data_IF_434252005009
#
_entry.id   IF_434252005009
#
_cell.length_a   1.000
_cell.length_b   1.000
_cell.length_c   1.000
_cell.angle_alpha   90.00
_cell.angle_beta   90.00
_cell.angle_gamma   90.00
#
_symmetry.space_group_name_H-M   'P 1'
#
loop_
_entity.id
_entity.type
_entity.pdbx_description
1 polymer ?
#
# COMPACT_ATOMS: atom_id res chain seq x y z
N UNK A 1 -20.04 -4.40 37.66
CA UNK A 1 -20.84 -4.51 36.10
C UNK A 1 -22.02 -3.52 36.12
N UNK A 2 -23.25 -3.71 36.78
CA UNK A 2 -24.20 -2.99 36.54
C UNK A 2 -24.09 -1.43 36.43
N UNK A 3 -23.25 -1.00 37.62
CA UNK A 3 -22.97 0.63 37.54
C UNK A 3 -21.85 1.09 36.18
N UNK A 4 -21.37 0.24 35.50
CA UNK A 4 -20.61 0.88 34.25
C UNK A 4 -21.59 0.57 33.45
N UNK A 5 -22.50 -0.10 33.24
CA UNK A 5 -23.76 -0.09 32.26
C UNK A 5 -24.80 1.33 32.28
N UNK A 6 -25.00 1.39 33.46
CA UNK A 6 -25.69 2.73 34.02
C UNK A 6 -25.12 3.59 33.61
N UNK A 7 -23.82 3.59 33.73
CA UNK A 7 -22.90 5.16 33.63
C UNK A 7 -23.20 5.17 31.85
N UNK A 8 -22.32 4.36 31.69
CA UNK A 8 -22.76 4.09 29.69
C UNK A 8 -24.51 4.63 29.21
N UNK A 9 -25.14 4.20 29.99
CA UNK A 9 -26.60 4.56 29.45
C UNK A 9 -26.65 6.39 29.70
N UNK A 10 -26.42 6.83 30.71
CA UNK A 10 -26.34 8.01 30.64
C UNK A 10 -25.14 8.94 29.98
N UNK A 11 -24.08 8.69 29.72
CA UNK A 11 -23.49 9.20 28.67
C UNK A 11 -23.95 9.42 27.27
N UNK A 12 -24.33 8.22 27.22
CA UNK A 12 -24.68 7.85 25.54
C UNK A 12 -26.39 8.84 25.58
N UNK A 13 -27.13 9.38 26.42
CA UNK A 13 -27.75 10.10 26.70
C UNK A 13 -27.17 11.13 26.49
N UNK A 14 -26.33 11.67 27.15
CA UNK A 14 -25.59 13.16 27.29
C UNK A 14 -24.73 13.79 25.93
N UNK A 15 -24.05 12.12 25.28
CA UNK A 15 -23.50 12.74 23.94
C UNK A 15 -24.60 12.70 22.84
N UNK A 16 -25.32 12.29 22.96
CA UNK A 16 -26.89 12.59 22.04
C UNK A 16 -27.36 13.98 22.22
N UNK A 17 -27.23 14.65 23.17
CA UNK A 17 -27.35 16.26 23.49
C UNK A 17 -26.32 16.89 23.21
N UNK A 18 -25.28 16.50 23.17
CA UNK A 18 -23.95 17.28 22.97
C UNK A 18 -23.41 18.25 21.49
N UNK A 19 -23.64 19.32 21.38
CA UNK A 19 -23.45 19.78 19.82
C UNK A 19 -22.50 19.54 19.17
N UNK A 20 -21.04 19.64 20.40
CA UNK A 20 -19.51 19.62 19.66
C UNK A 20 -19.78 17.54 19.37
N UNK A 21 -20.09 16.71 19.76
CA UNK A 21 -19.79 15.68 19.48
C UNK A 21 -20.55 15.29 18.06
N UNK A 22 -21.58 16.07 17.85
CA UNK A 22 -22.42 16.04 16.59
C UNK A 22 -21.79 16.53 15.75
N UNK A 23 -21.31 17.49 16.13
CA UNK A 23 -20.56 18.50 15.14
C UNK A 23 -19.04 17.65 14.56
N UNK A 24 -18.11 16.67 15.66
CA UNK A 24 -17.21 16.16 15.34
C UNK A 24 -17.42 14.67 14.56
N UNK A 25 -18.05 14.40 14.89
CA UNK A 25 -18.16 13.07 13.98
C UNK A 25 -19.17 13.18 12.83
N UNK A 26 -19.75 14.64 12.87
CA UNK A 26 -20.45 14.64 11.54
C UNK A 26 -19.45 15.23 10.47
N UNK A 27 -18.09 16.30 10.99
CA UNK A 27 -16.76 15.97 10.26
C UNK A 27 -16.07 15.07 9.82
N UNK A 28 -16.28 13.98 10.84
CA UNK A 28 -15.36 12.57 10.58
C UNK A 28 -16.42 11.94 9.39
N UNK A 29 -17.61 12.05 9.80
CA UNK A 29 -17.95 11.43 8.44
C UNK A 29 -18.07 12.08 7.05
N UNK A 30 -18.48 13.72 6.95
CA UNK A 30 -17.63 13.66 5.75
C UNK A 30 -16.55 13.83 4.94
N UNK A 31 -15.59 14.02 5.83
CA UNK A 31 -14.24 13.70 5.53
C UNK A 31 -13.68 12.20 5.27
N UNK A 32 -14.87 10.85 5.85
CA UNK A 32 -14.68 9.47 5.39
C UNK A 32 -15.36 9.32 3.64
N UNK A 33 -16.30 10.27 3.77
CA UNK A 33 -16.98 10.28 2.45
C UNK A 33 -16.38 11.02 1.26
N UNK A 34 -15.64 12.07 1.64
CA UNK A 34 -14.89 12.69 0.66
C UNK A 34 -13.50 11.67 0.07
N UNK A 35 -13.24 10.92 1.03
CA UNK A 35 -12.05 10.14 0.68
C UNK A 35 -12.72 8.98 0.26
N UNK A 36 -13.44 7.87 0.50
CA UNK A 36 -14.49 7.32 -0.56
C UNK A 36 -14.63 7.77 -1.64
N UNK A 37 -14.88 9.14 -2.14
CA UNK A 37 -15.75 9.62 -3.54
C UNK A 37 -14.36 9.77 -3.85
N UNK A 38 -13.09 9.98 -3.59
CA UNK A 38 -12.05 10.35 -4.25
C UNK A 38 -11.72 8.86 -4.81
N UNK A 39 -11.49 7.80 -3.58
CA UNK A 39 -10.88 6.25 -3.90
C UNK A 39 -11.73 5.55 -5.18
N UNK A 40 -13.38 5.85 -4.88
CA UNK A 40 -14.24 5.69 -5.87
C UNK A 40 -13.75 6.23 -7.54
N UNK A 41 -13.50 7.63 -7.50
CA UNK A 41 -13.05 8.31 -8.89
C UNK A 41 -11.56 7.52 -8.95
N UNK A 42 -10.72 7.16 -8.26
CA UNK A 42 -9.39 6.82 -8.75
C UNK A 42 -9.77 5.44 -8.94
N UNK A 43 -10.67 4.65 -8.43
CA UNK A 43 -10.57 3.39 -9.04
C UNK A 43 -11.44 2.91 -10.27
N UNK A 44 -12.13 3.94 -10.78
CA UNK A 44 -13.02 4.06 -11.74
C UNK A 44 -12.41 4.07 -12.82
N UNK A 45 -11.20 5.40 -12.95
CA UNK A 45 -10.00 5.86 -13.84
C UNK A 45 -9.23 4.71 -14.15
N UNK A 46 -9.12 4.34 -12.94
CA UNK A 46 -8.20 2.40 -13.16
C UNK A 46 -8.46 1.27 -13.75
N UNK A 47 -10.13 1.42 -13.77
CA UNK A 47 -11.00 0.08 -14.20
C UNK A 47 -10.71 0.85 -15.70
N UNK A 48 -11.19 1.92 -15.91
CA UNK A 48 -11.41 2.60 -17.47
C UNK A 48 -10.11 2.23 -18.42
N UNK A 49 -9.41 2.42 -17.88
CA UNK A 49 -7.44 2.74 -18.62
C UNK A 49 -7.48 0.87 -18.38
N UNK A 50 -7.85 0.23 -17.39
CA UNK A 50 -7.50 -1.69 -18.33
C UNK A 50 -8.11 -1.75 -18.71
N UNK A 51 -9.40 -1.12 -18.99
CA UNK A 51 -10.56 -1.45 -19.86
C UNK A 51 -10.37 -1.05 -21.57
N UNK A 52 -9.60 -0.14 -21.86
CA UNK A 52 -9.36 0.43 -22.70
C UNK A 52 -8.04 -0.16 -23.13
N UNK A 53 -7.43 -0.90 -22.75
CA UNK A 53 -5.81 -1.66 -22.87
C UNK A 53 -6.21 -2.66 -24.15
N UNK A 54 -7.16 -3.51 -24.39
CA UNK A 54 -7.57 -4.53 -25.57
C UNK A 54 -7.65 -3.91 -26.07
N UNK A 55 -8.39 -2.42 -26.57
CA UNK A 55 -8.86 -1.38 -27.87
C UNK A 55 -7.62 -1.05 -28.34
N UNK A 56 -6.41 -0.47 -27.30
CA UNK A 56 -4.96 0.33 -27.64
C UNK A 56 -4.24 -0.77 -28.46
N UNK A 57 -4.19 -1.94 -27.78
CA UNK A 57 -3.36 -3.01 -28.04
C UNK A 57 -3.63 -3.55 -29.52
N UNK A 58 -5.21 -3.73 -29.82
CA UNK A 58 -5.71 -3.93 -31.34
C UNK A 58 -5.17 -3.10 -32.28
N UNK A 59 -5.54 -2.04 -31.58
CA UNK A 59 -5.30 -0.61 -32.55
C UNK A 59 -3.51 -0.28 -33.33
N UNK A 60 -3.10 -0.90 -31.92
CA UNK A 60 -1.33 -1.42 -32.50
C UNK A 60 -0.77 -2.53 -33.30
N UNK A 61 -1.88 -3.43 -33.26
CA UNK A 61 -1.26 -4.77 -33.97
C UNK A 61 -1.99 -4.45 -35.48
N UNK A 62 -3.48 -3.33 -35.45
CA UNK A 62 -3.66 -3.24 -36.60
C UNK A 62 -2.88 -2.72 -37.65
N UNK A 63 -2.26 -1.48 -37.25
CA UNK A 63 -0.92 -0.53 -37.67
C UNK A 63 0.11 -1.33 -37.92
N UNK A 64 1.01 -2.65 -36.75
CA UNK A 64 1.52 -3.07 -36.93
C UNK A 64 1.61 -4.44 -38.25
N UNK A 65 0.46 -4.77 -38.43
CA UNK A 65 0.42 -5.70 -39.79
C UNK A 65 0.21 -5.02 -40.96
N UNK A 66 -0.48 -3.78 -40.64
CA UNK A 66 -0.64 -3.06 -42.17
C UNK A 66 1.23 -2.38 -42.61
N UNK A 67 1.16 -2.17 -41.67
CA UNK A 67 3.08 -1.51 -42.06
C UNK A 67 3.96 -2.97 -42.17
N UNK A 68 4.27 -4.30 -41.53
CA UNK A 68 5.35 -5.38 -42.20
C UNK A 68 4.15 -6.82 -42.30
N UNK A 69 3.00 -6.34 -43.36
CA UNK A 69 2.04 -7.55 -44.22
C UNK A 69 2.81 -7.45 -45.41
N UNK A 70 3.05 -8.95 -46.08
CA UNK A 70 2.47 -9.79 -45.55
C UNK A 70 3.41 -10.62 -44.84
N UNK A 71 5.18 -10.50 -45.01
CA UNK A 71 5.87 -11.13 -44.65
C UNK A 71 6.94 -10.53 -43.59
N UNK A 72 6.26 -9.43 -42.37
CA UNK A 72 7.11 -9.09 -41.63
C UNK A 72 8.39 -10.19 -40.77
N UNK A 73 9.80 -9.83 -41.07
CA UNK A 73 10.75 -10.56 -40.26
C UNK A 73 9.99 -10.48 -38.54
N UNK A 74 10.01 -11.70 -37.83
CA UNK A 74 9.67 -12.09 -36.32
C UNK A 74 9.91 -11.19 -35.29
N UNK A 75 11.76 -10.90 -36.16
CA UNK A 75 12.56 -9.92 -34.71
C UNK A 75 11.92 -8.25 -34.98
N UNK A 76 12.04 -7.94 -36.31
CA UNK A 76 11.35 -6.36 -36.31
C UNK A 76 10.18 -6.07 -36.01
N UNK A 77 8.81 -7.55 -36.00
CA UNK A 77 7.93 -7.22 -35.74
C UNK A 77 8.12 -7.49 -33.88
N UNK A 78 8.65 -8.05 -33.45
CA UNK A 78 8.76 -8.24 -32.35
C UNK A 78 9.36 -6.37 -30.84
N UNK A 79 10.22 -5.79 -32.31
CA UNK A 79 10.65 -4.95 -31.73
C UNK A 79 9.57 -3.56 -31.28
N UNK A 80 8.78 -3.48 -32.24
CA UNK A 80 7.55 -2.83 -32.59
C UNK A 80 6.25 -2.88 -31.75
N UNK A 81 6.27 -4.27 -31.00
CA UNK A 81 4.93 -4.63 -30.40
C UNK A 81 5.40 -4.33 -29.06
N UNK A 82 4.28 -3.50 -28.02
CA UNK A 82 4.15 -3.50 -26.70
C UNK A 82 3.01 -4.40 -26.32
N UNK A 83 3.32 -4.80 -25.37
CA UNK A 83 2.22 -5.98 -24.49
C UNK A 83 2.04 -5.81 -23.30
N UNK A 84 0.73 -4.77 -23.42
CA UNK A 84 0.01 -4.36 -22.18
C UNK A 84 0.06 -5.14 -20.83
N UNK A 85 0.87 -4.97 -19.41
CA UNK A 85 0.36 -5.91 -18.49
C UNK A 85 -0.07 -4.72 -17.55
N UNK A 86 -0.81 -5.44 -16.12
CA UNK A 86 -1.60 -4.46 -15.33
C UNK A 86 -1.86 -4.91 -14.39
N UNK A 87 -1.58 -4.42 -13.29
CA UNK A 87 -2.26 -4.75 -11.81
C UNK A 87 -3.77 -4.61 -11.59
N UNK A 88 -4.04 -5.89 -10.86
CA UNK A 88 -5.51 -5.74 -10.83
C UNK A 88 -5.75 -5.12 -9.51
N UNK A 89 -6.43 -3.71 -9.70
CA UNK A 89 -7.16 -3.46 -8.40
C UNK A 89 -8.24 -4.44 -7.21
N UNK A 90 -8.04 -4.62 -6.10
CA UNK A 90 -9.44 -4.77 -5.55
C UNK A 90 -10.16 -3.56 -5.39
N UNK A 91 -11.64 -4.12 -5.12
CA UNK A 91 -12.33 -2.98 -4.56
C UNK A 91 -11.88 -2.07 -3.42
N UNK A 92 -11.29 -2.80 -2.44
CA UNK A 92 -11.00 -2.33 -1.15
C UNK A 92 -9.73 -1.50 -1.39
N UNK A 93 -8.84 -1.24 -2.41
CA UNK A 93 -7.76 -0.97 -3.09
C UNK A 93 -8.31 1.21 -2.79
N UNK A 94 -9.60 1.35 -3.24
CA UNK A 94 -10.54 2.60 -3.19
C UNK A 94 -10.30 3.23 -1.83
N UNK A 95 -10.29 1.82 -0.76
CA UNK A 95 -10.18 3.08 0.31
C UNK A 95 -8.63 2.85 0.81
N UNK A 96 -7.60 2.29 0.44
CA UNK A 96 -5.85 2.66 0.78
C UNK A 96 -5.18 2.54 -0.41
N UNK A 97 -4.66 3.50 -0.40
CA UNK A 97 -3.90 3.95 -1.85
C UNK A 97 -2.72 2.99 -1.68
N UNK A 98 -1.94 3.09 -0.31
CA UNK A 98 -1.03 2.33 0.03
C UNK A 98 0.32 3.03 -1.12
N UNK A 99 0.92 1.78 -2.07
CA UNK A 99 2.09 2.26 -3.14
C UNK A 99 1.49 2.52 -4.40
N UNK A 100 0.00 2.55 -4.81
CA UNK A 100 -0.03 2.34 -5.93
C UNK A 100 -0.16 4.11 -6.68
N UNK A 101 0.13 4.28 -6.03
CA UNK A 101 0.36 6.18 -6.60
C UNK A 101 1.65 6.40 -6.58
N UNK A 102 2.47 5.99 -6.03
CA UNK A 102 4.03 5.74 -6.68
C UNK A 102 4.83 4.49 -7.62
N UNK A 103 3.85 4.04 -8.26
CA UNK A 103 4.50 2.74 -8.99
C UNK A 103 3.38 2.79 -10.29
N UNK A 104 3.74 2.53 -11.00
CA UNK A 104 2.83 2.21 -12.50
C UNK A 104 1.97 1.16 -12.42
N UNK A 105 0.57 0.97 -12.42
CA UNK A 105 -0.22 -0.08 -12.00
C UNK A 105 -0.63 -0.26 -13.70
N UNK A 106 0.29 0.17 -14.40
CA UNK A 106 0.19 -0.54 -16.21
C UNK A 106 1.50 -0.66 -16.56
N UNK A 107 1.56 -1.37 -17.06
CA UNK A 107 3.43 -1.42 -17.83
C UNK A 107 3.01 -2.10 -19.44
N UNK A 108 4.11 -1.31 -20.10
CA UNK A 108 3.69 -1.88 -21.54
C UNK A 108 4.85 -2.57 -22.27
N UNK A 109 5.04 -3.93 -21.89
CA UNK A 109 6.07 -4.72 -22.03
C UNK A 109 6.80 -4.92 -23.71
N UNK A 110 8.05 -4.76 -23.98
CA UNK A 110 8.55 -5.60 -25.34
C UNK A 110 9.77 -6.59 -24.85
N UNK A 111 9.86 -7.58 -26.06
CA UNK A 111 11.00 -8.33 -26.24
C UNK A 111 12.37 -7.67 -26.10
N UNK A 112 12.59 -6.54 -25.15
CA UNK A 112 13.87 -6.29 -25.34
C UNK A 112 14.70 -6.71 -23.38
N UNK A 113 15.38 -6.14 -23.38
CA UNK A 113 16.12 -6.01 -21.66
C UNK A 113 14.20 -5.84 -20.73
N UNK A 114 14.64 -6.43 -20.34
CA UNK A 114 13.18 -6.06 -19.02
C UNK A 114 13.57 -4.98 -18.18
N UNK A 115 14.74 -6.02 -17.37
CA UNK A 115 15.07 -5.01 -16.42
C UNK A 115 15.35 -3.21 -16.19
N UNK A 116 15.43 -3.10 -17.16
CA UNK A 116 15.53 -1.09 -18.28
C UNK A 116 13.96 -1.48 -17.83
N UNK A 117 13.78 -2.32 -18.57
CA UNK A 117 11.66 -1.81 -18.68
C UNK A 117 10.93 -1.35 -17.35
N UNK A 118 11.17 -2.57 -16.09
CA UNK A 118 10.52 -1.98 -15.48
C UNK A 118 10.50 -1.28 -13.87
N UNK A 119 11.64 -0.76 -14.33
CA UNK A 119 12.32 0.65 -13.09
C UNK A 119 12.10 2.08 -14.46
N UNK A 120 11.55 1.98 -15.30
CA UNK A 120 11.54 3.48 -15.80
C UNK A 120 10.14 3.79 -15.36
N UNK A 121 10.52 4.59 -14.49
CA UNK A 121 8.80 4.99 -13.77
C UNK A 121 8.64 6.76 -14.76
N UNK A 122 6.97 6.76 -14.49
CA UNK A 122 6.43 7.99 -15.09
C UNK A 122 7.13 9.04 -13.67
N UNK A 123 7.59 10.44 -14.24
CA UNK A 123 7.73 11.28 -13.70
C UNK A 123 6.97 12.07 -12.92
N UNK A 124 6.00 11.41 -11.62
CA UNK A 124 5.35 11.91 -10.57
C UNK A 124 6.01 13.28 -10.12
N UNK A 125 4.39 14.35 -9.54
CA UNK A 125 5.27 15.36 -8.93
C UNK A 125 5.91 15.11 -7.43
N UNK A 126 6.68 15.44 -7.19
CA UNK A 126 7.44 14.86 -5.59
C UNK A 126 6.51 15.65 -4.50
N UNK A 127 6.17 17.26 -5.08
CA UNK A 127 5.35 17.95 -4.19
C UNK A 127 3.66 17.46 -3.98
N UNK A 128 3.43 17.15 -4.88
CA UNK A 128 2.33 16.08 -4.95
C UNK A 128 2.11 14.52 -4.19
N UNK A 129 3.27 13.98 -4.39
CA UNK A 129 3.45 12.80 -3.59
C UNK A 129 3.35 12.89 -1.97
N UNK A 130 4.59 14.22 -1.84
CA UNK A 130 4.72 14.47 -0.20
C UNK A 130 3.83 14.87 0.63
N UNK A 131 2.94 15.24 -0.05
CA UNK A 131 1.19 15.97 0.49
C UNK A 131 0.91 14.16 0.88
N UNK A 132 1.04 13.24 0.43
CA UNK A 132 0.31 12.17 0.48
C UNK A 132 -1.10 11.82 0.11
N UNK A 133 -1.93 11.55 -0.06
CA UNK A 133 -3.19 10.27 -0.30
C UNK A 133 -4.16 10.96 0.71
N UNK A 134 -5.06 11.61 0.35
CA UNK A 134 -6.45 11.67 1.31
C UNK A 134 -7.24 10.27 0.94
N UNK A 135 -7.19 9.60 1.84
CA UNK A 135 -7.94 7.89 1.60
C UNK A 135 -8.97 7.84 2.84
N UNK A 136 -9.74 6.94 2.87
CA UNK A 136 -9.98 6.60 3.77
C UNK A 136 -9.06 5.60 4.72
N UNK A 137 -8.15 4.92 4.64
CA UNK A 137 -7.04 4.68 5.44
C UNK A 137 -6.23 5.69 6.55
N UNK A 138 -6.10 6.94 5.78
CA UNK A 138 -5.95 8.38 5.91
C UNK A 138 -6.85 8.88 7.01
N UNK A 139 -7.80 8.76 7.20
CA UNK A 139 -9.02 9.05 7.84
C UNK A 139 -9.21 8.13 9.00
N UNK A 140 -8.98 7.14 9.05
CA UNK A 140 -8.94 6.17 9.94
C UNK A 140 -7.57 6.43 11.28
N UNK A 141 -6.70 6.33 10.42
CA UNK A 141 -5.09 6.68 11.19
C UNK A 141 -4.84 7.71 11.90
N UNK A 142 -5.60 9.06 11.31
CA UNK A 142 -4.97 10.04 11.56
C UNK A 142 -6.21 10.53 12.04
N UNK A 143 -7.90 10.89 11.47
CA UNK A 143 -8.38 12.12 11.78
C UNK A 143 -9.54 11.35 12.46
N UNK A 144 -9.72 9.87 12.73
CA UNK A 144 -10.45 8.91 13.86
C UNK A 144 -10.04 9.30 15.09
N UNK A 145 -8.82 8.86 15.34
CA UNK A 145 -8.12 9.71 16.97
C UNK A 145 -7.94 10.54 17.14
N UNK A 146 -7.75 11.62 16.21
CA UNK A 146 -8.04 13.12 16.45
C UNK A 146 -9.33 13.37 16.89
N UNK A 147 -10.42 12.83 16.50
CA UNK A 147 -11.74 13.25 16.25
C UNK A 147 -12.18 12.19 17.91
N UNK A 148 -11.67 11.23 18.70
CA UNK A 148 -12.04 10.81 19.62
C UNK A 148 -11.07 11.06 20.85
N UNK A 149 -9.96 12.04 20.65
CA UNK A 149 -9.14 13.31 21.16
C UNK A 149 -9.72 13.96 21.65
N UNK A 150 -10.25 15.01 20.52
CA UNK A 150 -11.28 16.31 21.44
C UNK A 150 -12.61 15.87 21.83
N UNK A 151 -13.40 14.77 21.74
CA UNK A 151 -14.53 14.49 22.61
C UNK A 151 -13.94 13.79 23.69
N UNK A 152 -12.69 13.27 24.05
CA UNK A 152 -12.44 12.24 25.31
C UNK A 152 -11.07 13.01 25.82
N UNK A 153 -11.15 13.83 26.14
CA UNK A 153 -9.57 14.40 26.51
C UNK A 153 -9.93 15.28 28.55
N UNK A 154 -11.42 15.80 28.03
CA UNK A 154 -11.97 15.56 29.46
C UNK A 154 -12.76 15.02 29.88
N UNK A 155 -12.66 14.01 29.91
CA UNK A 155 -13.60 12.82 30.59
C UNK A 155 -13.46 12.41 31.72
N UNK A 156 -12.16 13.28 32.43
CA UNK A 156 -11.77 13.05 33.97
C UNK A 156 -11.63 14.56 34.36
N UNK A 157 -10.70 15.26 33.46
CA UNK A 157 -10.18 16.10 34.65
C UNK A 157 -11.34 17.41 34.35
N UNK A 158 -12.34 17.41 33.85
CA UNK A 158 -13.60 18.41 33.98
C UNK A 158 -13.94 18.04 35.22
N UNK A 159 -14.12 16.90 36.15
CA UNK A 159 -14.41 16.65 37.14
C UNK A 159 -13.86 17.60 37.98
N UNK A 160 -12.38 16.94 38.53
CA UNK A 160 -11.47 17.58 38.72
C UNK A 160 -11.17 19.39 38.65
N UNK A 161 -11.33 19.70 37.79
CA UNK A 161 -11.08 21.54 37.08
C UNK A 161 -11.93 21.75 38.07
N UNK A 162 -13.20 21.45 38.18
CA UNK A 162 -14.66 21.99 38.49
C UNK A 162 -15.04 21.71 40.13
N UNK A 163 -13.89 21.03 40.95
CA UNK A 163 -13.49 20.77 42.57
C UNK A 163 -14.87 19.96 42.39
N UNK A 164 -15.68 18.72 41.69
CA UNK A 164 -16.48 17.69 41.59
C UNK A 164 -15.99 16.60 42.48
N UNK A 165 -14.21 16.41 41.81
CA UNK A 165 -13.76 15.33 41.71
C UNK A 165 -14.00 14.55 43.06
N UNK A 166 -13.50 15.34 44.45
CA UNK A 166 -13.42 15.19 45.87
C UNK A 166 -14.97 14.69 46.42
N UNK A 167 -15.62 15.13 45.71
CA UNK A 167 -17.34 14.85 46.01
C UNK A 167 -17.57 13.29 45.46
N UNK A 168 -17.18 13.48 44.54
CA UNK A 168 -17.80 11.96 43.84
C UNK A 168 -17.17 10.70 44.71
N UNK A 169 -15.62 10.93 45.29
CA UNK A 169 -14.79 10.10 46.23
C UNK A 169 -15.85 9.66 47.24
N UNK A 170 -15.88 11.57 47.97
CA UNK A 170 -16.53 11.01 48.97
C UNK A 170 -18.27 10.19 48.89
N UNK A 171 -18.51 10.34 48.41
CA UNK A 171 -20.09 9.56 48.16
C UNK A 171 -19.89 8.19 47.38
N UNK A 172 -18.38 7.29 47.63
CA UNK A 172 -17.89 6.29 47.31
C UNK A 172 -18.26 5.70 45.96
N UNK A 173 -18.13 6.83 44.98
CA UNK A 173 -18.01 6.74 43.89
C UNK A 173 -16.29 6.66 42.96
N UNK A 174 -16.45 5.77 42.07
CA UNK A 174 -14.97 4.93 41.73
C UNK A 174 -14.65 5.94 40.87
N UNK A 175 -13.76 6.32 40.47
CA UNK A 175 -13.27 7.41 38.98
C UNK A 175 -13.15 6.77 37.80
N UNK A 176 -12.83 5.10 38.45
CA UNK A 176 -12.31 4.45 37.08
C UNK A 176 -13.51 3.85 36.34
N UNK A 177 -14.43 3.52 36.76
CA UNK A 177 -15.97 3.29 35.72
C UNK A 177 -16.35 4.17 35.05
N UNK A 178 -16.34 5.68 35.88
CA UNK A 178 -16.42 6.76 35.46
C UNK A 178 -15.86 6.83 33.68
N UNK A 179 -14.71 7.29 34.13
CA UNK A 179 -13.74 7.43 32.82
C UNK A 179 -13.86 6.07 31.86
N UNK A 180 -13.89 5.09 32.21
CA UNK A 180 -14.04 3.98 31.20
C UNK A 180 -15.41 3.86 30.52
N UNK A 181 -16.50 4.39 30.87
CA UNK A 181 -17.79 4.31 30.80
C UNK A 181 -17.68 5.53 29.92
N UNK A 182 -17.10 6.78 29.94
CA UNK A 182 -17.03 8.33 28.97
C UNK A 182 -16.58 7.93 27.85
N UNK A 183 -14.86 6.91 28.09
CA UNK A 183 -14.11 7.08 26.88
C UNK A 183 -15.23 5.74 26.00
N UNK A 184 -15.60 5.15 26.36
CA UNK A 184 -16.38 3.83 25.34
C UNK A 184 -17.04 4.10 24.61
N UNK A 185 -18.34 5.41 25.29
CA UNK A 185 -19.07 5.80 24.62
C UNK A 185 -18.52 6.40 23.70
N UNK A 186 -17.94 7.20 24.05
CA UNK A 186 -17.16 8.49 22.83
C UNK A 186 -16.45 7.64 21.90
N UNK A 187 -15.44 6.42 22.29
CA UNK A 187 -14.83 5.59 21.24
C UNK A 187 -15.30 5.15 20.25
N UNK A 188 -16.93 4.32 20.65
CA UNK A 188 -18.14 3.54 20.08
C UNK A 188 -18.71 4.66 19.03
N UNK A 189 -18.91 6.09 19.46
CA UNK A 189 -19.50 7.09 18.80
C UNK A 189 -18.62 7.04 17.59
N UNK A 190 -16.87 7.23 17.74
CA UNK A 190 -16.06 7.28 16.23
C UNK A 190 -16.42 6.42 15.73
N UNK A 191 -16.16 5.32 16.10
CA UNK A 191 -15.97 4.16 15.70
C UNK A 191 -17.43 3.20 15.01
N UNK A 192 -18.41 3.50 15.37
CA UNK A 192 -19.97 3.78 14.61
C UNK A 192 -19.59 4.61 13.30
N UNK A 193 -19.44 5.84 13.50
CA UNK A 193 -19.23 6.45 12.31
C UNK A 193 -18.00 6.34 10.72
N UNK A 194 -16.97 5.57 11.31
CA UNK A 194 -16.50 4.99 11.24
C UNK A 194 -17.10 3.75 10.18
N UNK A 195 -17.40 3.05 10.68
CA UNK A 195 -18.19 1.72 10.09
C UNK A 195 -19.37 2.32 9.42
N UNK A 196 -20.21 2.71 9.57
CA UNK A 196 -21.02 3.96 8.72
C UNK A 196 -20.53 4.00 7.56
N UNK A 197 -19.40 4.78 7.25
CA UNK A 197 -18.46 5.03 6.15
C UNK A 197 -18.02 3.79 5.23
N UNK A 198 -17.42 2.71 6.50
CA UNK A 198 -17.14 1.45 5.68
C UNK A 198 -17.88 0.70 5.01
N UNK A 199 -19.18 1.03 5.70
CA UNK A 199 -20.69 -0.08 5.32
C UNK A 199 -21.20 0.63 4.13
N UNK A 200 -21.09 2.32 3.75
CA UNK A 200 -21.39 2.62 2.78
C UNK A 200 -20.12 2.79 1.59
N UNK A 201 -18.87 2.16 1.91
CA UNK A 201 -18.12 1.72 0.95
C UNK A 201 -18.06 0.65 0.33
N UNK A 202 -18.75 -0.42 1.50
CA UNK A 202 -19.13 -1.95 0.89
C UNK A 202 -20.16 -1.80 0.04
N UNK A 203 -21.07 -1.06 0.09
CA UNK A 203 -22.19 -1.25 -1.01
C UNK A 203 -21.85 -0.33 -2.08
N UNK A 204 -21.31 0.61 -2.27
CA UNK A 204 -20.65 1.62 -3.41
C UNK A 204 -19.47 0.86 -4.19
N UNK A 205 -19.13 0.59 -3.67
CA UNK A 205 -17.43 -0.26 -4.56
C UNK A 205 -17.47 -1.85 -4.70
N UNK A 206 -18.75 -2.13 -4.37
CA UNK A 206 -19.23 -3.56 -4.18
C UNK A 206 -17.90 -4.77 -3.74
N UNK A 207 -17.69 -4.32 -2.35
CA UNK A 207 -16.65 -5.14 -1.47
C UNK A 207 -17.42 -6.14 -0.91
N UNK A 208 -16.95 -7.38 -1.34
CA UNK A 208 -17.54 -8.47 -0.56
C UNK A 208 -17.23 -8.10 0.88
N UNK A 209 -18.03 -9.97 1.48
CA UNK A 209 -17.85 -9.33 2.96
C UNK A 209 -16.64 -10.63 3.03
N UNK A 210 -15.53 -10.23 2.46
CA UNK A 210 -14.52 -11.64 2.73
C UNK A 210 -13.68 -11.51 4.00
N UNK A 211 -12.70 -12.06 3.99
CA UNK A 211 -12.03 -12.17 5.19
C UNK A 211 -11.34 -11.15 5.30
N UNK A 212 -10.65 -10.67 3.84
CA UNK A 212 -10.04 -8.97 4.32
C UNK A 212 -10.90 -7.47 4.44
N UNK A 213 -12.42 -7.89 4.22
CA UNK A 213 -13.10 -6.95 4.46
C UNK A 213 -13.69 -6.91 5.87
N UNK A 214 -13.54 -7.78 6.38
CA UNK A 214 -13.88 -8.33 7.80
C UNK A 214 -12.36 -7.84 8.64
N UNK A 215 -11.36 -8.16 8.25
CA UNK A 215 -10.13 -7.85 9.08
C UNK A 215 -10.05 -6.37 8.85
N UNK A 216 -10.40 -5.83 7.68
CA UNK A 216 -10.31 -4.28 7.81
C UNK A 216 -11.47 -3.37 8.79
N UNK A 217 -12.45 -3.75 9.09
CA UNK A 217 -13.27 -3.97 10.52
C UNK A 217 -12.99 -3.60 11.59
N UNK A 218 -12.32 -5.05 11.69
CA UNK A 218 -11.51 -5.69 13.24
C UNK A 218 -10.38 -4.79 13.16
N UNK A 219 -9.17 -4.41 12.24
CA UNK A 219 -8.23 -3.39 12.35
C UNK A 219 -8.82 -1.96 12.38
N UNK A 220 -9.72 -1.74 12.41
CA UNK A 220 -10.50 -0.17 12.55
C UNK A 220 -10.48 -0.35 14.05
N UNK A 221 -11.36 -1.26 14.57
CA UNK A 221 -11.65 -1.07 15.73
C UNK A 221 -10.86 -1.47 16.86
N UNK A 222 -9.70 -1.99 16.84
CA UNK A 222 -8.35 -2.60 17.19
C UNK A 222 -7.69 -0.90 17.21
N UNK A 223 -7.52 -0.50 16.38
CA UNK A 223 -6.79 1.05 16.32
C UNK A 223 -7.73 1.87 17.31
N UNK A 224 -8.69 2.00 17.20
CA UNK A 224 -9.64 3.13 18.18
C UNK A 224 -9.71 3.01 19.11
N UNK A 225 -9.90 1.11 19.30
CA UNK A 225 -9.41 1.18 21.13
C UNK A 225 -8.17 1.07 21.84
N UNK A 226 -7.17 1.02 20.88
CA UNK A 226 -5.66 1.62 21.04
C UNK A 226 -5.64 2.96 21.52
N UNK A 227 -6.14 4.14 20.67
CA UNK A 227 -6.43 5.64 21.23
C UNK A 227 -7.40 5.34 22.04
N UNK A 228 -8.23 5.01 22.57
CA UNK A 228 -9.28 4.79 23.46
C UNK A 228 -8.85 5.04 24.84
N UNK A 229 -7.29 4.23 24.91
CA UNK A 229 -6.37 3.33 25.87
C UNK A 229 -5.60 4.59 26.40
N UNK A 230 -5.06 4.97 25.11
CA UNK A 230 -4.02 6.15 25.36
C UNK A 230 -4.73 7.57 26.21
N UNK A 231 -6.12 7.94 25.32
CA UNK A 231 -6.97 9.18 25.59
C UNK A 231 -7.40 9.00 27.65
N UNK A 232 -7.56 7.55 27.51
CA UNK A 232 -7.96 7.58 28.76
C UNK A 232 -6.82 7.66 29.76
N UNK A 233 -5.66 6.97 29.16
CA UNK A 233 -4.42 7.21 30.10
C UNK A 233 -4.06 8.64 30.32
N UNK A 234 -3.99 9.36 29.21
CA UNK A 234 -3.34 11.46 29.52
C UNK A 234 -4.38 11.84 30.50
N UNK A 235 -6.25 11.48 30.08
CA UNK A 235 -7.36 11.82 31.03
C UNK A 235 -7.66 11.54 32.24
N UNK A 236 -6.90 10.65 32.82
CA UNK A 236 -6.33 10.23 34.17
C UNK A 236 -4.83 10.55 35.01
N UNK A 237 -4.03 11.04 33.94
CA UNK A 237 -2.77 11.70 34.29
C UNK A 237 -2.70 13.26 34.89
N UNK A 238 -3.14 13.80 33.89
CA UNK A 238 -3.43 15.34 34.24
C UNK A 238 -4.55 15.71 35.03
N UNK A 239 -4.41 16.93 35.42
CA UNK A 239 -5.36 17.77 36.57
C UNK A 239 -6.74 18.85 35.64
N UNK A 240 -6.12 19.25 34.44
CA UNK A 240 -6.96 20.00 34.48
C UNK A 240 -7.40 19.95 32.50
N UNK A 241 -8.38 20.07 31.93
CA UNK A 241 -9.05 19.70 30.56
C UNK A 241 -7.73 20.59 29.58
N UNK A 242 -7.63 21.66 29.94
CA UNK A 242 -6.61 21.96 28.74
C UNK A 242 -4.78 21.35 28.62
N UNK A 243 -4.56 21.29 30.20
CA UNK A 243 -3.34 19.91 30.02
C UNK A 243 -3.42 18.60 29.10
N UNK A 244 -4.43 18.05 29.48
CA UNK A 244 -5.27 16.73 28.94
C UNK A 244 -5.05 17.24 27.47
N UNK A 245 -5.80 18.31 26.74
CA UNK A 245 -5.67 18.26 25.28
C UNK A 245 -4.59 18.76 24.90
N UNK A 246 -4.12 19.50 25.46
CA UNK A 246 -2.32 19.78 24.97
C UNK A 246 -1.69 18.20 24.89
N UNK A 247 -1.42 17.37 26.17
CA UNK A 247 -0.48 16.05 25.85
C UNK A 247 -1.60 15.19 25.07
N UNK A 248 -2.83 14.81 24.95
CA UNK A 248 -3.49 14.72 23.82
C UNK A 248 -3.06 15.09 22.03
N UNK A 249 -2.89 16.32 22.00
CA UNK A 249 -2.71 16.81 20.69
C UNK A 249 -1.09 16.65 20.37
N UNK A 250 -0.12 16.67 21.32
CA UNK A 250 1.41 15.68 21.44
C UNK A 250 1.68 14.80 21.35
N UNK A 251 1.01 14.12 22.12
CA UNK A 251 1.03 12.58 22.10
C UNK A 251 0.44 12.17 20.41
N UNK A 252 -0.28 12.66 19.97
CA UNK A 252 -1.13 12.88 18.50
C UNK A 252 -0.47 12.90 17.19
N UNK A 253 0.70 14.13 17.40
CA UNK A 253 1.64 14.83 16.98
C UNK A 253 2.83 13.75 16.91
N UNK A 254 3.53 13.08 17.67
CA UNK A 254 4.25 12.50 17.78
C UNK A 254 3.95 10.89 17.12
N UNK A 255 2.71 10.57 17.01
CA UNK A 255 2.53 9.39 16.99
C UNK A 255 2.10 8.87 15.37
N UNK A 256 1.59 10.15 15.15
CA UNK A 256 1.18 9.91 13.88
C UNK A 256 1.96 11.07 12.68
N UNK A 257 2.92 11.58 12.92
CA UNK A 257 3.63 12.75 12.20
C UNK A 257 5.36 12.26 12.78
N UNK A 258 5.34 12.79 13.90
CA UNK A 258 6.91 12.28 14.13
C UNK A 258 7.68 11.13 13.97
N UNK A 259 6.72 9.74 14.82
CA UNK A 259 7.45 8.60 14.89
C UNK A 259 7.76 8.46 13.52
N UNK A 260 6.38 8.12 12.80
CA UNK A 260 6.63 7.68 10.97
C UNK A 260 7.57 8.12 10.37
N UNK A 261 7.61 9.66 10.58
CA UNK A 261 9.06 10.29 9.72
C UNK A 261 10.55 9.93 10.31
N UNK A 262 10.27 9.99 11.70
CA UNK A 262 11.60 9.27 12.91
C UNK A 262 12.05 8.00 11.87
N UNK A 263 11.04 6.89 12.10
CA UNK A 263 11.32 5.29 11.52
C UNK A 263 11.82 5.30 10.42
N UNK A 264 11.07 6.28 9.27
CA UNK A 264 11.44 6.53 7.60
C UNK A 264 13.01 7.28 7.59
N UNK A 265 13.56 8.17 8.27
CA UNK A 265 14.52 8.39 8.38
C UNK A 265 15.36 7.17 8.56
N UNK A 266 15.46 6.65 9.70
CA UNK A 266 15.78 5.54 10.16
C UNK A 266 16.47 4.33 9.46
N UNK A 267 15.52 4.20 8.68
CA UNK A 267 15.32 3.30 7.92
C UNK A 267 15.87 3.88 6.25
N UNK A 268 15.99 4.57 6.08
CA UNK A 268 16.53 5.30 4.87
C UNK A 268 18.02 5.27 5.35
N UNK A 269 18.62 5.26 6.52
CA UNK A 269 20.15 5.48 6.42
C UNK A 269 20.71 3.93 7.24
N UNK A 270 20.16 3.39 7.76
CA UNK A 270 20.19 2.06 8.21
C UNK A 270 19.99 0.82 7.19
N UNK A 271 19.23 0.79 6.52
CA UNK A 271 18.61 -0.14 5.19
C UNK A 271 18.68 0.96 4.10
N UNK A 272 19.67 1.24 3.52
CA UNK A 272 19.68 2.64 1.90
C UNK A 272 19.62 1.15 0.92
N UNK A 273 18.35 1.68 0.45
CA UNK A 273 18.09 0.85 -1.01
C UNK A 273 18.72 1.80 -2.34
N UNK A 274 19.94 1.31 -2.71
CA UNK A 274 20.49 2.05 -3.92
C UNK A 274 20.36 1.75 -5.50
N UNK A 275 20.31 0.40 -5.16
CA UNK A 275 20.44 -0.35 -6.35
C UNK A 275 19.52 -0.21 -7.48
N UNK A 276 18.30 -0.01 -7.38
CA UNK A 276 17.14 0.96 -8.37
C UNK A 276 17.83 1.36 -9.64
N UNK A 277 18.80 2.77 -9.44
CA UNK A 277 18.91 3.72 -9.98
C UNK A 277 20.46 2.70 -10.55
N UNK A 278 21.50 1.81 -9.83
CA UNK A 278 22.50 1.41 -10.09
C UNK A 278 22.47 0.50 -11.11
N UNK A 279 21.50 -0.39 -10.79
CA UNK A 279 20.77 -1.72 -11.71
C UNK A 279 20.73 -1.04 -13.01
N UNK A 280 19.59 -0.02 -13.54
CA UNK A 280 19.43 0.16 -14.43
C UNK A 280 20.90 0.99 -15.40
N UNK A 281 21.20 1.79 -15.09
CA UNK A 281 22.67 2.58 -15.24
C UNK A 281 23.18 1.40 -15.59
N UNK A 282 23.64 -0.17 -15.22
CA UNK A 282 24.40 -0.87 -15.18
C UNK A 282 23.87 -1.85 -16.55
N UNK A 283 22.85 -2.09 -16.55
CA UNK A 283 22.28 -2.69 -17.87
C UNK A 283 22.52 -1.93 -18.86
N UNK A 284 21.87 -0.77 -18.81
CA UNK A 284 22.23 0.16 -20.39
C UNK A 284 23.88 0.25 -20.67
N UNK A 285 24.65 0.25 -19.49
CA UNK A 285 26.11 0.20 -19.92
C UNK A 285 26.48 -1.07 -20.50
N UNK A 286 25.82 -2.34 -19.94
CA UNK A 286 26.60 -3.41 -20.81
C UNK A 286 25.70 -3.60 -22.03
N UNK A 287 24.36 -3.12 -22.02
CA UNK A 287 23.56 -3.55 -23.32
C UNK A 287 24.44 -2.11 -24.33
N UNK A 288 24.78 -1.17 -24.12
CA UNK A 288 25.72 -0.17 -24.80
C UNK A 288 27.36 -0.86 -25.26
N UNK A 289 27.81 -1.21 -24.23
CA UNK A 289 29.08 -1.89 -24.57
C UNK A 289 28.77 -3.00 -25.43
N UNK A 290 27.99 -3.83 -25.67
CA UNK A 290 27.39 -5.12 -26.48
C UNK A 290 27.65 -4.52 -28.01
N UNK A 291 27.52 -3.55 -28.28
CA UNK A 291 27.46 -2.68 -29.65
C UNK A 291 29.11 -2.93 -30.40
N UNK A 292 29.64 -2.60 -29.25
CA UNK A 292 31.26 -2.63 -29.58
C UNK A 292 32.07 -3.43 -29.97
N UNK A 293 31.68 -4.72 -29.50
CA UNK A 293 32.28 -6.11 -29.20
C UNK A 293 32.19 -6.94 -30.48
N UNK A 294 32.54 -7.71 -30.29
CA UNK A 294 32.56 -8.55 -31.82
C UNK A 294 30.85 -9.18 -31.58
N UNK A 295 30.30 -9.84 -32.54
CA UNK A 295 28.94 -10.42 -32.42
C UNK A 295 29.12 -11.92 -31.82
N UNK A 296 29.67 -12.32 -32.29
CA UNK A 296 30.39 -14.14 -31.35
C UNK A 296 30.33 -13.85 -30.36
N UNK A 297 31.30 -13.18 -29.43
CA UNK A 297 31.33 -12.78 -28.62
C UNK A 297 29.78 -12.85 -27.43
N UNK A 298 29.06 -11.66 -28.39
CA UNK A 298 27.85 -11.87 -27.43
C UNK A 298 26.85 -13.14 -27.30
N UNK A 299 26.87 -13.74 -29.03
CA UNK A 299 26.18 -14.84 -28.63
C UNK A 299 26.90 -15.77 -28.31
N UNK A 300 28.02 -16.20 -27.69
CA UNK A 300 29.16 -16.87 -27.41
C UNK A 300 28.15 -16.87 -25.73
N UNK A 301 28.20 -15.59 -25.43
CA UNK A 301 27.77 -15.63 -23.86
C UNK A 301 26.62 -15.56 -23.70
N UNK A 302 25.33 -15.38 -24.80
CA UNK A 302 23.71 -16.27 -24.95
C UNK A 302 23.66 -17.73 -24.72
N UNK A 303 24.64 -18.52 -25.27
CA UNK A 303 24.70 -19.42 -25.43
C UNK A 303 25.14 -20.47 -24.28
N UNK A 304 25.86 -19.52 -22.96
CA UNK A 304 26.17 -20.41 -22.13
C UNK A 304 24.74 -20.47 -21.18
N UNK A 305 23.91 -19.89 -21.10
CA UNK A 305 22.75 -19.59 -20.62
C UNK A 305 22.03 -20.02 -21.09
N UNK A 306 21.67 -20.07 -22.59
CA UNK A 306 20.37 -20.92 -23.58
C UNK A 306 21.43 -21.76 -24.48
N UNK A 307 21.66 -23.16 -24.10
CA UNK A 307 22.39 -23.62 -24.89
C UNK A 307 21.50 -24.64 -25.97
N UNK A 308 20.04 -24.52 -25.90
CA UNK A 308 19.02 -24.68 -26.83
C UNK A 308 19.40 -23.78 -28.33
N UNK A 309 19.95 -22.48 -28.32
CA UNK A 309 19.32 -22.27 -29.19
C UNK A 309 21.31 -21.79 -29.99
N UNK A 310 22.91 -22.92 -29.43
CA UNK A 310 23.37 -23.03 -30.06
C UNK A 310 24.18 -23.15 -31.51
N UNK A 311 23.21 -24.38 -31.77
CA UNK A 311 23.02 -24.51 -33.23
C UNK A 311 22.32 -23.57 -34.48
N UNK A 312 22.31 -22.50 -33.62
CA UNK A 312 21.99 -21.18 -34.44
C UNK A 312 22.71 -20.92 -35.61
N UNK A 313 22.69 -20.40 -36.78
CA UNK A 313 23.60 -20.49 -37.66
C UNK A 313 24.12 -18.91 -36.97
N UNK A 314 26.07 -18.37 -37.64
CA UNK A 314 26.46 -17.88 -37.17
C UNK A 314 25.92 -16.22 -37.99
N UNK A 315 26.11 -15.21 -37.00
CA UNK A 315 25.70 -13.69 -37.52
C UNK A 315 26.47 -13.28 -38.07
N UNK A 316 26.23 -13.47 -39.63
CA UNK A 316 26.90 -12.42 -40.79
C UNK A 316 26.38 -11.04 -40.95
N UNK A 317 27.22 -10.27 -41.26
CA UNK A 317 26.68 -8.68 -41.16
C UNK A 317 26.91 -7.85 -39.70
N UNK A 318 26.46 -6.56 -40.06
CA UNK A 318 26.57 -5.51 -38.73
C UNK A 318 25.32 -5.77 -38.42
N UNK A 319 23.99 -6.48 -38.47
CA UNK A 319 23.22 -6.43 -37.75
C UNK A 319 22.45 -7.78 -38.19
N UNK A 320 21.71 -8.62 -36.84
CA UNK A 320 20.10 -9.38 -36.84
C UNK A 320 19.72 -9.38 -35.79
N UNK A 321 18.65 -9.66 -35.72
CA UNK A 321 17.56 -9.45 -35.08
C UNK A 321 18.07 -10.51 -33.95
N UNK A 322 18.34 -11.97 -34.46
CA UNK A 322 18.71 -12.96 -33.42
C UNK A 322 19.93 -12.67 -31.74
N UNK A 323 21.18 -11.78 -33.00
CA UNK A 323 21.84 -11.11 -32.14
C UNK A 323 21.73 -9.83 -31.08
N UNK A 324 20.50 -9.09 -31.78
CA UNK A 324 19.74 -8.32 -30.94
C UNK A 324 19.17 -8.33 -29.35
N UNK A 325 18.67 -9.16 -29.86
CA UNK A 325 17.61 -10.01 -28.64
C UNK A 325 18.49 -10.84 -27.56
N UNK A 326 20.04 -11.43 -27.95
CA UNK A 326 20.70 -12.54 -27.22
C UNK A 326 21.57 -11.12 -26.77
N UNK A 327 21.74 -9.64 -27.52
CA UNK A 327 22.44 -8.88 -26.58
C UNK A 327 21.81 -8.18 -25.26
N UNK A 328 20.24 -7.63 -25.90
CA UNK A 328 18.97 -7.57 -24.64
C UNK A 328 19.15 -8.66 -23.17
N UNK A 329 19.52 -9.86 -24.23
CA UNK A 329 18.85 -10.66 -23.09
C UNK A 329 20.16 -10.87 -21.92
N UNK A 330 21.38 -10.77 -22.44
CA UNK A 330 22.68 -10.67 -22.03
C UNK A 330 22.81 -9.81 -21.10
N UNK A 331 22.01 -8.23 -21.59
CA UNK A 331 21.98 -7.52 -20.82
C UNK A 331 21.59 -7.20 -19.18
N UNK A 332 20.52 -7.76 -19.32
CA UNK A 332 19.39 -8.46 -18.17
C UNK A 332 20.00 -9.54 -17.37
N UNK A 333 20.38 -10.49 -17.64
CA UNK A 333 21.64 -11.99 -16.97
C UNK A 333 22.30 -11.28 -16.29
N UNK A 334 23.21 -10.36 -16.72
CA UNK A 334 24.27 -9.40 -16.31
C UNK A 334 24.11 -8.67 -14.98
N UNK A 335 22.57 -7.99 -14.36
CA UNK A 335 22.13 -7.71 -13.45
C UNK A 335 20.97 -8.64 -13.10
N UNK A 336 20.88 -9.86 -12.81
CA UNK A 336 19.94 -10.66 -12.47
C UNK A 336 20.02 -10.56 -11.04
N UNK A 337 21.71 -10.89 -10.47
CA UNK A 337 22.02 -10.82 -9.10
C UNK A 337 21.43 -9.53 -8.66
N UNK A 338 22.19 -8.68 -9.03
CA UNK A 338 21.84 -7.20 -8.33
C UNK A 338 20.21 -7.10 -8.58
N UNK A 339 19.71 -7.45 -9.21
CA UNK A 339 18.18 -7.47 -9.21
C UNK A 339 17.33 -8.42 -8.11
N UNK A 340 17.94 -9.37 -8.24
CA UNK A 340 17.24 -10.00 -7.32
C UNK A 340 17.49 -9.86 -5.97
N UNK A 341 18.70 -8.96 -5.49
CA UNK A 341 19.51 -8.94 -4.19
C UNK A 341 18.66 -7.22 -3.98
N UNK A 342 18.14 -6.49 -4.94
CA UNK A 342 17.48 -5.06 -4.92
C UNK A 342 15.80 -5.55 -4.74
N UNK A 343 15.50 -6.83 -4.64
CA UNK A 343 13.94 -6.99 -4.28
C UNK A 343 13.84 -7.62 -2.97
N UNK A 344 14.55 -8.22 -2.73
CA UNK A 344 15.09 -9.12 -1.35
C UNK A 344 15.07 -7.99 -0.47
N UNK A 345 16.50 -6.61 -0.67
CA UNK A 345 15.93 -5.72 0.18
C UNK A 345 15.03 -4.77 0.46
N UNK A 346 13.98 -4.49 -0.29
CA UNK A 346 12.84 -3.98 -0.37
C UNK A 346 12.28 -5.04 0.49
N UNK A 347 11.86 -6.38 0.47
CA UNK A 347 11.21 -6.75 1.04
C UNK A 347 11.78 -7.17 2.60
N UNK A 348 13.25 -6.79 3.22
CA UNK A 348 13.97 -6.74 4.09
C UNK A 348 13.69 -5.60 4.82
N UNK A 349 13.82 -3.95 4.31
CA UNK A 349 13.16 -3.05 4.75
C UNK A 349 11.98 -3.18 4.96
N UNK A 350 10.85 -3.99 4.08
CA UNK A 350 9.59 -3.99 4.58
C UNK A 350 9.39 -4.83 6.04
N UNK A 351 10.16 -6.15 6.00
CA UNK A 351 9.96 -6.47 7.03
C UNK A 351 10.38 -5.75 8.87
N UNK A 352 11.50 -4.84 8.42
CA UNK A 352 12.03 -4.00 9.69
C UNK A 352 10.34 -2.80 9.45
N UNK A 353 10.37 -2.64 8.88
CA UNK A 353 9.16 -1.78 9.06
C UNK A 353 8.22 -1.97 9.62
N UNK A 354 7.71 -3.29 9.28
CA UNK A 354 6.71 -3.50 9.91
C UNK A 354 6.85 -3.76 11.76
N UNK A 355 7.80 -4.67 11.76
CA UNK A 355 8.40 -4.67 12.70
C UNK A 355 8.36 -3.55 14.14
N UNK A 356 9.17 -2.35 13.26
CA UNK A 356 9.26 -1.21 14.42
C UNK A 356 8.24 0.02 13.98
N UNK A 357 6.97 -0.48 12.95
CA UNK A 357 5.58 0.11 13.18
C UNK A 357 4.86 -0.05 14.55
N UNK A 358 5.40 -0.99 15.27
CA UNK A 358 4.14 -1.42 16.04
C UNK A 358 4.53 -0.61 17.27
N UNK A 359 6.11 0.44 17.17
CA UNK A 359 6.15 1.66 18.41
C UNK A 359 4.98 2.93 17.66
N UNK A 360 4.13 2.77 16.73
CA UNK A 360 3.24 3.88 15.51
C UNK A 360 2.28 3.29 15.82
N UNK A 361 1.02 3.18 16.19
CA UNK A 361 -0.38 2.35 16.16
C UNK A 361 -0.85 3.03 14.52
N UNK A 362 -0.75 4.16 14.74
CA UNK A 362 -1.21 4.76 13.41
C UNK A 362 -0.62 4.02 11.86
N UNK A 363 0.74 4.18 12.00
CA UNK A 363 1.60 4.15 11.09
C UNK A 363 1.41 2.10 10.85
N UNK A 364 1.30 1.21 11.90
CA UNK A 364 0.95 0.01 11.97
C UNK A 364 -0.52 0.23 11.11
N UNK A 365 -1.38 0.57 11.79
CA UNK A 365 -2.44 0.61 11.13
C UNK A 365 -2.57 0.33 9.60
N UNK A 366 -2.03 1.31 9.13
CA UNK A 366 -1.78 2.09 7.65
C UNK A 366 -1.18 0.89 6.95
N UNK A 367 -0.68 0.35 7.34
CA UNK A 367 0.58 -0.91 6.69
C UNK A 367 -0.94 -2.03 6.74
N UNK A 368 -1.33 -2.32 7.45
CA UNK A 368 -2.33 -3.44 7.87
C UNK A 368 -3.65 -3.03 6.62
N UNK A 369 -4.26 -1.68 7.06
CA UNK A 369 -5.05 -1.53 5.57
C UNK A 369 -4.31 -1.27 3.81
N UNK A 370 -3.29 -0.93 4.04
CA UNK A 370 -2.54 -1.15 2.57
C UNK A 370 -2.90 -2.45 2.05
N UNK A 371 -2.03 -3.59 2.99
CA UNK A 371 -1.64 -5.09 2.71
C UNK A 371 -3.11 -5.64 2.53
N UNK A 372 -4.68 -5.43 3.35
CA UNK A 372 -5.67 -5.55 3.07
C UNK A 372 -6.40 -5.45 1.63
N UNK A 373 -6.08 -4.08 1.48
CA UNK A 373 -6.45 -3.33 0.16
C UNK A 373 -5.82 -3.94 -0.85
N UNK A 374 -4.34 -4.79 -0.98
CA UNK A 374 -3.73 -5.38 -2.02
C UNK A 374 -2.97 -4.14 -3.02
N UNK A 375 -2.62 -2.91 -2.04
CA UNK A 375 -1.88 -1.86 -2.38
C UNK A 375 -0.57 -1.71 -1.95
N UNK A 376 0.14 -2.41 -1.00
CA UNK A 376 1.18 -2.42 -0.56
C UNK A 376 2.43 -2.71 -1.62
N UNK A 377 3.98 -2.64 -1.05
CA UNK A 377 4.54 -3.14 -1.86
C UNK A 377 4.89 -4.93 -1.95
N UNK A 378 4.58 -5.53 -1.31
CA UNK A 378 4.36 -7.07 -1.73
C UNK A 378 3.31 -7.22 -2.72
N UNK A 379 2.53 -7.04 -3.05
CA UNK A 379 1.16 -6.86 -3.98
C UNK A 379 1.98 -6.58 -5.29
N UNK A 380 2.58 -4.82 -5.15
CA UNK A 380 3.00 -4.80 -6.41
C UNK A 380 4.23 -5.35 -6.87
N UNK A 381 5.37 -6.23 -6.06
CA UNK A 381 6.26 -6.61 -6.28
C UNK A 381 5.92 -8.32 -6.69
N UNK A 382 5.13 -8.97 -6.73
CA UNK A 382 4.17 -9.46 -7.13
C UNK A 382 3.57 -9.51 -8.36
N UNK A 383 3.04 -8.31 -8.48
CA UNK A 383 2.64 -7.93 -9.87
C UNK A 383 4.24 -7.74 -10.84
N UNK A 384 5.49 -7.16 -10.90
CA UNK A 384 6.51 -7.38 -11.41
C UNK A 384 7.03 -9.07 -11.71
N UNK A 385 6.64 -9.75 -10.46
CA UNK A 385 6.86 -11.06 -10.91
C UNK A 385 6.00 -11.87 -11.91
N UNK A 386 4.96 -11.45 -11.71
CA UNK A 386 4.05 -11.85 -12.76
C UNK A 386 4.59 -11.32 -13.99
N UNK A 387 4.87 -9.71 -14.40
CA UNK A 387 5.51 -9.18 -15.65
C UNK A 387 6.81 -10.07 -16.20
N UNK A 388 7.26 -10.11 -15.39
CA UNK A 388 8.89 -11.62 -15.38
C UNK A 388 8.42 -12.66 -16.32
N UNK A 389 7.34 -13.29 -15.39
CA UNK A 389 6.70 -14.50 -16.22
C UNK A 389 6.25 -14.55 -17.34
N UNK A 390 5.41 -13.60 -17.37
CA UNK A 390 5.02 -13.21 -19.07
C UNK A 390 6.01 -12.89 -20.13
N UNK A 391 7.20 -12.29 -19.45
CA UNK A 391 8.48 -11.60 -20.65
C UNK A 391 9.06 -12.72 -20.79
N UNK A 392 8.95 -14.18 -19.97
CA UNK A 392 9.53 -15.07 -20.03
C UNK A 392 8.55 -16.10 -21.45
N UNK A 393 7.32 -16.18 -21.27
CA UNK A 393 6.71 -16.42 -22.10
C UNK A 393 6.54 -15.82 -23.56
N UNK A 394 6.88 -14.65 -23.34
CA UNK A 394 7.03 -13.69 -25.06
C UNK A 394 8.31 -14.58 -25.61
N UNK A 395 9.59 -14.36 -24.81
CA UNK A 395 10.40 -15.17 -25.53
C UNK A 395 10.48 -16.32 -25.71
N UNK A 396 10.06 -17.21 -25.03
CA UNK A 396 9.50 -18.71 -25.28
C UNK A 396 9.01 -18.63 -26.95
N UNK A 397 7.58 -18.02 -26.86
CA UNK A 397 6.98 -17.99 -28.53
C UNK A 397 8.26 -16.99 -29.44
N UNK A 398 8.42 -15.75 -29.43
CA UNK A 398 9.11 -15.27 -30.17
C UNK A 398 10.85 -15.93 -30.93
N UNK A 399 11.69 -16.13 -29.68
CA UNK A 399 12.57 -17.06 -30.29
C UNK A 399 12.88 -17.82 -30.77
N UNK A 400 11.96 -18.81 -31.05
CA UNK A 400 11.95 -20.02 -32.61
C UNK A 400 11.79 -19.16 -33.61
N UNK A 401 11.12 -18.12 -33.71
CA UNK A 401 10.73 -17.35 -35.09
C UNK A 401 11.60 -16.86 -35.19
N UNK A 402 12.41 -15.59 -34.63
CA UNK A 402 13.94 -14.81 -34.64
C UNK A 402 14.63 -15.43 -34.71
N UNK A 403 15.45 -16.55 -34.02
CA UNK A 403 16.53 -17.71 -34.33
C UNK A 403 16.27 -17.94 -35.46
N UNK A 404 15.09 -18.54 -35.94
CA UNK A 404 15.25 -19.12 -37.24
C UNK A 404 14.94 -17.87 -38.41
N UNK A 405 14.99 -16.43 -38.33
CA UNK A 405 15.07 -15.78 -39.25
C UNK A 405 13.53 -16.03 -40.02
N UNK A 406 12.48 -16.38 -39.48
CA UNK A 406 11.19 -16.55 -39.90
C UNK A 406 10.52 -15.22 -39.88
N UNK A 407 9.79 -15.43 -41.17
CA UNK A 407 8.59 -13.81 -41.35
C UNK A 407 7.31 -14.83 -40.34
N UNK A 408 6.46 -13.76 -40.13
CA UNK A 408 5.51 -14.01 -39.19
C UNK A 408 4.22 -14.73 -40.53
N UNK A 409 3.52 -15.21 -39.83
CA UNK A 409 2.38 -15.55 -41.04
C UNK A 409 0.69 -14.93 -40.08
N UNK A 410 -0.30 -14.69 -40.42
CA UNK A 410 -1.10 -14.25 -40.07
C UNK A 410 -1.94 -15.07 -38.95
N UNK A 411 -1.33 -16.28 -38.93
CA UNK A 411 -1.73 -17.07 -37.54
C UNK A 411 -0.81 -17.41 -36.72
N UNK A 412 0.23 -16.95 -36.34
CA UNK A 412 1.02 -16.13 -35.64
C UNK A 412 0.76 -14.82 -34.83
N UNK A 413 0.08 -13.61 -35.76
CA UNK A 413 -0.07 -12.71 -34.64
C UNK A 413 -1.56 -12.94 -34.29
N UNK A 414 -2.05 -13.87 -34.60
CA UNK A 414 -3.30 -14.20 -33.49
C UNK A 414 -3.14 -15.03 -32.44
N UNK A 415 -1.67 -15.36 -32.51
CA UNK A 415 -1.40 -16.28 -31.59
C UNK A 415 -0.36 -15.88 -30.47
N UNK A 416 -0.12 -14.23 -30.32
CA UNK A 416 0.60 -13.88 -29.82
C UNK A 416 0.53 -14.25 -28.06
N UNK A 417 1.31 -13.88 -27.36
CA UNK A 417 1.00 -14.24 -25.78
C UNK A 417 0.36 -13.05 -25.22
N UNK A 418 -0.69 -13.16 -24.60
CA UNK A 418 -1.45 -12.03 -24.12
C UNK A 418 -1.31 -11.81 -22.10
N UNK A 419 -0.73 -10.96 -21.73
CA UNK A 419 -0.84 -11.09 -20.18
C UNK A 419 -2.06 -11.60 -19.58
N UNK A 420 -1.81 -12.47 -18.11
CA UNK A 420 -3.63 -12.99 -17.97
C UNK A 420 -3.08 -12.17 -16.47
N UNK A 421 -3.57 -11.22 -16.20
CA UNK A 421 -3.77 -10.58 -14.83
C UNK A 421 -4.73 -11.19 -13.73
N UNK A 422 -3.47 -12.58 -12.97
CA UNK A 422 -4.28 -13.06 -11.81
C UNK A 422 -4.26 -12.54 -10.70
N UNK A 423 -5.62 -12.18 -9.86
CA UNK A 423 -5.26 -11.82 -8.49
C UNK A 423 -4.29 -12.42 -7.73
N UNK A 424 -3.58 -11.22 -6.78
CA UNK A 424 -2.40 -11.91 -6.26
C UNK A 424 -3.07 -12.57 -4.86
N UNK A 425 -2.64 -13.88 -4.66
CA UNK A 425 -2.83 -14.48 -3.76
C UNK A 425 -2.90 -13.74 -2.33
N UNK A 426 -4.13 -13.44 -1.53
CA UNK A 426 -4.25 -13.07 -0.58
C UNK A 426 -3.01 -13.23 0.14
N UNK A 427 -2.36 -11.97 0.66
CA UNK A 427 -1.21 -11.97 1.20
C UNK A 427 -1.40 -12.53 2.84
N UNK A 428 -0.12 -13.02 3.37
CA UNK A 428 -0.58 -13.39 4.76
C UNK A 428 -1.09 -12.12 5.53
N UNK A 429 -2.02 -12.18 5.76
CA UNK A 429 -2.10 -10.72 6.42
C UNK A 429 -1.66 -10.17 7.72
N UNK A 430 -1.28 -9.02 7.54
CA UNK A 430 -0.54 -8.72 9.08
C UNK A 430 -1.42 -8.69 9.92
N UNK A 431 -1.08 -8.94 11.18
CA UNK A 431 -2.05 -9.60 12.15
C UNK A 431 -2.41 -7.97 13.08
N UNK A 432 -3.67 -8.21 13.74
CA UNK A 432 -4.08 -7.07 14.38
C UNK A 432 -3.78 -7.03 15.66
N UNK A 433 -3.03 -8.42 16.48
CA UNK A 433 -2.93 -8.15 17.58
C UNK A 433 -1.77 -7.31 18.19
N UNK A 434 -0.99 -6.60 17.19
CA UNK A 434 0.38 -5.89 18.15
C UNK A 434 -1.10 -4.32 18.71
N UNK A 435 -1.70 -4.38 17.54
CA UNK A 435 -3.21 -3.04 18.20
C UNK A 435 -3.73 -3.67 19.35
N UNK A 436 -4.35 -4.86 19.81
CA UNK A 436 -4.99 -5.07 20.95
C UNK A 436 -3.90 -5.53 22.03
N UNK A 437 -2.59 -5.74 21.84
CA UNK A 437 -1.76 -5.24 22.44
C UNK A 437 -1.79 -3.91 23.07
N UNK A 438 -1.38 -3.51 22.51
CA UNK A 438 -1.46 -1.87 22.43
C UNK A 438 -2.58 -1.47 23.25
N UNK A 439 -3.74 -1.73 22.73
CA UNK A 439 -5.15 -1.30 23.75
C UNK A 439 -5.02 -2.50 24.83
N UNK A 440 -4.66 -3.02 25.08
CA UNK A 440 -4.66 -3.57 26.51
C UNK A 440 -3.51 -3.37 27.85
N UNK A 441 -2.28 -2.54 27.03
CA UNK A 441 -1.24 -1.84 27.51
C UNK A 441 -1.82 -0.80 28.04
N UNK A 442 -2.35 0.15 26.93
CA UNK A 442 -2.43 1.55 27.37
C UNK A 442 -3.74 1.16 28.83
N UNK A 443 -4.80 0.37 28.86
CA UNK A 443 -5.96 0.16 29.66
C UNK A 443 -5.14 0.05 30.89
N UNK A 444 -3.98 -0.93 31.25
CA UNK A 444 -3.08 -1.59 32.09
C UNK A 444 -3.02 0.36 32.89
N UNK A 445 -2.45 0.72 32.15
CA UNK A 445 -1.51 2.08 32.35
C UNK A 445 -2.66 3.15 32.98
N UNK A 446 -3.43 3.25 32.07
CA UNK A 446 -4.92 3.90 33.13
C UNK A 446 -5.52 2.83 34.28
N UNK A 447 -5.34 2.51 34.12
CA UNK A 447 -5.48 1.64 35.60
C UNK A 447 -4.57 1.96 36.56
N UNK A 448 -3.08 1.66 36.20
CA UNK A 448 -2.29 2.54 37.25
C UNK A 448 -2.45 3.96 37.52
N UNK A 449 -2.50 4.78 36.66
CA UNK A 449 -2.20 6.56 37.01
C UNK A 449 -3.76 6.73 37.68
N UNK A 450 -4.95 5.80 37.57
CA UNK A 450 -6.06 6.36 38.34
C UNK A 450 -5.77 5.73 39.79
N UNK A 451 -4.98 4.71 40.16
CA UNK A 451 -4.69 3.83 41.37
C UNK A 451 -3.74 5.37 42.68
N UNK A 452 -2.67 5.74 41.35
CA UNK A 452 -1.99 7.10 42.00
C UNK A 452 -2.78 8.11 42.39
N UNK A 453 -3.64 8.42 41.55
CA UNK A 453 -4.52 9.52 41.58
C UNK A 453 -5.68 9.45 43.00
N UNK A 454 -5.73 8.53 43.21
CA UNK A 454 -6.67 8.09 44.47
C UNK A 454 -6.02 8.26 45.53
N UNK A 455 -4.78 8.07 46.09
CA UNK A 455 -3.63 8.00 47.11
C UNK A 455 -3.45 9.02 47.35
N UNK A 456 -3.89 10.74 46.62
CA UNK A 456 -3.32 12.16 47.22
C UNK A 456 -4.28 12.46 47.47
#
# INVERSE_FOLDING_TARGET
>A
MRTFFRLCRWEIRHLLRDGQAWLVCGALFAAGLLALWAGERRLARHHAEIAGLPTHYATQMAGIAKQFTPEGEAGYVAYYTFFPTHHPMAPLAGLAVGVSDIVPNVTWVRLLGLEGQLYEADLGNPALQALGNFDFAFVLCALAPLALLVLAHDALTRERDSGRFPLLVAQGGSPGPLLAARVTVRALAVALTCTLVFALACARLRIPLTTEALGWLAATWSHLAAWAGLTAWIAAATRTPTASLAGALTLWIAQVVLLPALLNLTLATALPVREGLELTVRQRQESHAAWDKPRAETMEKFFVHNPDWSGTPPVTGRFAWKWYYAMQQTGDESVAAESAAYRENLRARQRVTVRLAWLAPAAYAQLVFSQRAGSDLDAHLAYLDRVRAFHAELRAYFYPLVFAERNLTPADYAAFPQFRATAAPPPSGLSIWPLLVLALGTSALTAFALRRSTAV
#
